data_IF_387876746966
#
_entry.id   IF_387876746966
#
_cell.length_a   1.000
_cell.length_b   1.000
_cell.length_c   1.000
_cell.angle_alpha   90.00
_cell.angle_beta   90.00
_cell.angle_gamma   90.00
#
_symmetry.space_group_name_H-M   'P 1'
#
loop_
_entity.id
_entity.type
_entity.pdbx_description
1 polymer ?
#
# COMPACT_ATOMS: atom_id res chain seq x y z
N UNK A 1 -16.41 31.21 10.11
CA UNK A 1 -16.02 30.87 9.11
C UNK A 1 -15.37 29.46 9.23
N UNK A 2 -14.49 28.80 10.76
CA UNK A 2 -14.22 28.20 10.61
C UNK A 2 -14.58 26.56 10.62
N UNK A 3 -16.20 27.02 11.37
CA UNK A 3 -17.22 26.21 11.16
C UNK A 3 -17.59 25.51 10.09
N UNK A 4 -18.06 26.75 8.69
CA UNK A 4 -18.39 26.14 7.69
C UNK A 4 -17.46 25.27 6.98
N UNK A 5 -16.23 25.89 7.06
CA UNK A 5 -14.79 25.26 6.19
C UNK A 5 -15.07 23.56 6.70
N UNK A 6 -15.20 23.29 8.30
CA UNK A 6 -14.86 21.79 9.14
C UNK A 6 -16.52 21.05 8.28
N UNK A 7 -17.25 21.58 8.02
CA UNK A 7 -18.52 21.03 7.58
C UNK A 7 -18.20 20.21 6.50
N UNK A 8 -17.62 21.59 4.78
CA UNK A 8 -17.00 20.82 4.00
C UNK A 8 -16.30 20.27 3.62
N UNK A 9 -15.03 20.30 4.77
CA UNK A 9 -14.06 19.14 4.42
C UNK A 9 -14.87 17.81 5.10
N UNK A 10 -15.43 18.19 6.05
CA UNK A 10 -16.00 16.43 6.56
C UNK A 10 -16.99 16.26 5.54
N UNK A 11 -17.93 16.75 4.78
CA UNK A 11 -18.57 16.37 3.86
C UNK A 11 -17.59 15.91 2.50
N UNK A 12 -16.78 16.41 2.69
CA UNK A 12 -15.65 15.90 0.95
C UNK A 12 -15.26 14.26 1.42
N UNK A 13 -14.85 14.53 2.77
CA UNK A 13 -14.29 13.22 3.01
C UNK A 13 -15.13 11.86 3.25
N UNK A 14 -16.24 12.35 3.85
CA UNK A 14 -17.39 11.17 4.29
C UNK A 14 -17.82 10.68 2.41
N UNK A 15 -17.78 11.60 1.66
CA UNK A 15 -18.42 10.78 0.23
C UNK A 15 -17.21 10.31 -0.26
N UNK A 16 -16.37 9.94 0.33
CA UNK A 16 -15.09 8.56 0.02
C UNK A 16 -14.79 8.16 1.05
N UNK A 17 -15.55 8.03 2.09
CA UNK A 17 -15.50 7.14 3.02
C UNK A 17 -14.58 6.95 4.19
N UNK A 18 -13.73 8.55 3.74
CA UNK A 18 -12.53 9.20 4.98
C UNK A 18 -13.85 9.61 6.10
N UNK A 19 -12.82 9.21 7.26
CA UNK A 19 -13.43 9.77 8.46
C UNK A 19 -12.30 10.17 9.37
N UNK A 20 -11.51 11.24 8.75
CA UNK A 20 -10.42 12.09 9.55
C UNK A 20 -10.75 12.57 10.92
N UNK A 21 -10.23 12.06 11.86
CA UNK A 21 -9.86 12.73 13.36
C UNK A 21 -10.19 14.45 13.51
N UNK A 22 -10.99 14.60 14.42
CA UNK A 22 -11.40 16.23 14.75
C UNK A 22 -10.08 16.95 14.69
N UNK A 23 -8.74 16.49 16.01
CA UNK A 23 -7.83 16.42 15.97
C UNK A 23 -6.96 16.87 14.64
N UNK A 24 -7.18 15.82 14.35
CA UNK A 24 -6.27 16.22 12.72
C UNK A 24 -7.07 17.19 11.64
N UNK A 25 -8.63 17.01 11.78
CA UNK A 25 -8.74 18.49 11.21
C UNK A 25 -8.79 19.67 11.23
N UNK A 26 -8.69 19.61 12.69
CA UNK A 26 -8.43 21.32 13.60
C UNK A 26 -6.34 21.17 13.12
N UNK A 27 -5.95 20.20 13.57
CA UNK A 27 -4.45 21.10 12.87
C UNK A 27 -4.38 21.64 11.73
N UNK A 28 -4.89 20.74 10.99
CA UNK A 28 -5.06 20.72 9.33
C UNK A 28 -5.34 22.48 9.06
N UNK A 29 -6.66 22.63 9.54
CA UNK A 29 -7.35 23.73 8.97
C UNK A 29 -6.38 25.10 9.76
N UNK A 30 -5.56 24.79 10.90
CA UNK A 30 -4.70 26.07 12.02
C UNK A 30 -3.49 26.00 10.82
N UNK A 31 -3.24 25.14 10.35
CA UNK A 31 -1.86 25.58 9.38
C UNK A 31 -2.18 25.86 7.89
N UNK A 32 -3.43 25.91 7.08
CA UNK A 32 -4.09 26.18 6.37
C UNK A 32 -3.73 27.44 5.78
N UNK A 33 -3.57 27.96 4.22
CA UNK A 33 -3.42 29.12 3.76
C UNK A 33 -4.93 29.73 4.17
N UNK A 34 -5.26 31.13 4.47
CA UNK A 34 -5.97 31.29 4.93
C UNK A 34 -6.78 32.10 3.50
N UNK A 35 -6.55 32.03 2.49
CA UNK A 35 -6.87 32.87 0.99
C UNK A 35 -6.94 31.29 -0.32
N UNK A 36 -7.04 30.21 0.41
CA UNK A 36 -7.02 29.06 -0.44
C UNK A 36 -8.43 28.45 -0.86
N UNK A 37 -8.57 29.03 -2.15
CA UNK A 37 -9.99 28.41 -2.45
C UNK A 37 -10.51 27.00 -2.14
N UNK A 38 -11.43 26.44 -1.81
CA UNK A 38 -11.84 25.44 -1.35
C UNK A 38 -11.66 23.89 -1.92
N UNK A 39 -11.97 23.93 -2.78
CA UNK A 39 -11.26 22.88 -4.28
C UNK A 39 -9.76 22.53 -3.66
N UNK A 40 -8.82 23.52 -4.00
CA UNK A 40 -7.49 23.28 -3.79
C UNK A 40 -7.51 22.93 -2.39
N UNK A 41 -8.12 23.66 -1.04
CA UNK A 41 -7.86 23.28 0.16
C UNK A 41 -8.69 21.53 0.50
N UNK A 42 -9.56 21.04 -0.36
CA UNK A 42 -9.84 19.48 -0.54
C UNK A 42 -8.69 18.78 -0.56
N UNK A 43 -8.25 18.91 -2.05
CA UNK A 43 -7.10 18.24 -2.67
C UNK A 43 -6.43 18.12 -1.45
N UNK A 44 -5.98 19.11 -0.70
CA UNK A 44 -4.40 19.18 -0.24
C UNK A 44 -4.94 18.25 0.94
N UNK A 45 -5.86 18.71 1.33
CA UNK A 45 -6.29 18.02 2.80
C UNK A 45 -6.03 16.37 2.51
N UNK A 46 -7.15 16.14 1.71
CA UNK A 46 -6.93 14.98 1.05
C UNK A 46 -5.37 14.21 1.02
N UNK A 47 -4.68 14.88 0.06
CA UNK A 47 -3.23 14.55 0.09
C UNK A 47 -2.60 13.81 1.32
N UNK A 48 -2.29 15.57 1.93
CA UNK A 48 -1.97 15.07 3.54
C UNK A 48 -2.31 14.22 4.40
N UNK A 49 -3.95 13.56 4.33
CA UNK A 49 -4.30 12.67 4.92
C UNK A 49 -3.78 11.19 4.15
N UNK A 50 -4.09 10.87 3.68
CA UNK A 50 -3.24 9.94 2.43
C UNK A 50 -2.19 9.80 3.10
N UNK A 51 -0.76 10.78 3.66
CA UNK A 51 0.34 10.58 3.15
C UNK A 51 0.31 10.25 5.75
N UNK A 52 -0.56 10.28 6.28
CA UNK A 52 -0.36 10.07 7.39
C UNK A 52 -1.12 8.70 7.75
N UNK A 53 -0.41 8.34 8.70
CA UNK A 53 -0.89 6.69 9.79
C UNK A 53 -2.21 6.90 10.13
N UNK A 54 -3.53 6.06 9.52
CA UNK A 54 -5.09 5.71 9.95
C UNK A 54 -5.30 5.61 11.31
N UNK A 55 -4.08 4.99 11.78
CA UNK A 55 -4.89 4.72 13.05
C UNK A 55 -4.81 5.74 14.33
N UNK A 56 -3.95 6.88 13.41
CA UNK A 56 -4.13 8.34 14.43
C UNK A 56 -4.93 9.55 13.91
N UNK A 57 -5.03 9.24 12.81
CA UNK A 57 -5.53 10.17 11.85
C UNK A 57 -7.01 10.12 11.92
N UNK A 58 -7.69 8.56 11.68
CA UNK A 58 -9.17 8.33 11.12
C UNK A 58 -10.00 8.16 12.44
N UNK A 59 -11.13 8.19 12.76
CA UNK A 59 -11.83 7.66 13.64
C UNK A 59 -13.19 7.30 12.93
N UNK A 60 -13.18 5.90 12.08
CA UNK A 60 -14.96 5.46 11.37
C UNK A 60 -15.26 4.86 12.11
N UNK A 61 -16.30 5.26 11.48
CA UNK A 61 -17.51 4.04 12.34
C UNK A 61 -17.21 2.62 12.56
N UNK A 62 -18.08 1.95 13.42
CA UNK A 62 -17.36 0.91 14.03
C UNK A 62 -18.52 0.02 12.43
N UNK A 63 -19.21 0.10 11.87
CA UNK A 63 -19.34 -0.20 10.68
C UNK A 63 -18.62 -0.36 9.53
N UNK A 64 -17.20 0.40 9.06
CA UNK A 64 -16.66 1.00 8.05
C UNK A 64 -15.14 0.06 8.78
N UNK A 65 -14.74 -0.34 10.19
CA UNK A 65 -13.31 -1.65 10.46
C UNK A 65 -14.01 -2.94 10.25
N UNK A 66 -12.78 -3.48 10.27
CA UNK A 66 -12.56 -4.79 10.58
C UNK A 66 -13.19 -5.42 11.55
N UNK A 67 -13.94 -6.38 11.83
CA UNK A 67 -14.74 -7.44 12.92
C UNK A 67 -13.36 -7.94 13.42
N UNK A 68 -13.89 -7.84 14.41
CA UNK A 68 -13.15 -8.37 16.13
C UNK A 68 -12.75 -10.17 15.94
N UNK A 69 -13.31 -10.63 15.14
CA UNK A 69 -13.49 -12.26 14.59
C UNK A 69 -12.90 -12.47 13.16
N UNK A 70 -12.67 -11.19 12.75
CA UNK A 70 -11.74 -11.32 11.17
C UNK A 70 -10.88 -12.27 11.00
N UNK A 71 -9.78 -12.61 11.91
CA UNK A 71 -8.88 -13.25 11.84
C UNK A 71 -9.37 -14.85 12.09
N UNK A 72 -10.26 -15.17 12.64
CA UNK A 72 -10.84 -16.46 13.01
C UNK A 72 -10.73 -18.09 11.57
N UNK A 73 -9.56 -18.56 11.57
CA UNK A 73 -9.14 -19.09 10.56
C UNK A 73 -9.71 -20.90 10.85
N UNK A 74 -11.16 -20.70 11.93
CA UNK A 74 -11.88 -22.35 11.64
C UNK A 74 -12.85 -21.86 10.18
N UNK A 75 -13.37 -21.08 9.86
CA UNK A 75 -14.08 -20.38 9.46
C UNK A 75 -13.42 -20.85 7.60
N UNK A 76 -14.71 -21.28 7.26
CA UNK A 76 -14.22 -21.62 5.73
C UNK A 76 -14.14 -20.42 4.60
N UNK A 77 -14.65 -19.56 4.68
CA UNK A 77 -15.07 -18.55 4.32
C UNK A 77 -16.00 -17.46 4.62
N UNK A 78 -15.88 -15.86 5.00
CA UNK A 78 -16.97 -15.17 4.99
C UNK A 78 -17.04 -14.05 4.02
N UNK A 79 -18.59 -13.47 4.00
CA UNK A 79 -18.50 -11.76 3.54
C UNK A 79 -18.40 -10.86 4.69
N UNK A 80 -17.71 -9.76 4.38
CA UNK A 80 -17.88 -8.61 5.06
C UNK A 80 -18.17 -7.56 4.26
N UNK A 81 -18.94 -6.59 4.40
CA UNK A 81 -19.75 -5.28 4.14
C UNK A 81 -18.51 -4.62 4.29
N UNK A 82 -18.11 -3.80 3.18
CA UNK A 82 -17.65 -2.27 3.76
C UNK A 82 -18.71 -1.50 3.11
N UNK A 83 -18.06 -0.05 3.12
CA UNK A 83 -16.26 0.58 2.93
C UNK A 83 -15.48 0.50 3.92
N UNK A 84 -14.20 -0.22 3.81
CA UNK A 84 -13.48 -0.53 5.08
C UNK A 84 -12.16 0.20 4.22
N UNK A 85 -11.74 1.51 4.90
CA UNK A 85 -10.64 1.66 4.78
C UNK A 85 -9.61 0.99 5.26
N UNK A 86 -8.30 0.71 4.33
CA UNK A 86 -6.75 -0.12 4.74
C UNK A 86 -5.57 0.68 4.58
N UNK A 87 -5.01 0.49 4.92
CA UNK A 87 -3.35 1.05 5.08
C UNK A 87 -2.33 -0.33 4.63
N UNK A 88 -1.49 -0.54 3.64
CA UNK A 88 -0.67 -1.07 3.45
C UNK A 88 0.34 -1.09 3.92
N UNK A 89 0.82 -2.06 4.85
CA UNK A 89 1.61 -2.06 5.54
C UNK A 89 3.35 -3.09 5.39
N UNK A 90 2.44 -3.94 4.41
CA UNK A 90 3.35 -4.82 3.61
C UNK A 90 3.04 -5.28 2.10
N UNK A 91 3.95 -5.95 1.59
CA UNK A 91 3.72 -5.97 -0.10
C UNK A 91 4.63 -7.41 -0.30
N UNK A 92 4.17 -8.28 -0.63
CA UNK A 92 5.37 -9.45 -1.26
C UNK A 92 4.44 -9.96 -2.59
N UNK A 93 5.90 -10.12 -3.68
CA UNK A 93 5.19 -10.75 -4.57
C UNK A 93 5.49 -12.24 -4.55
N UNK A 94 4.63 -13.04 -4.21
CA UNK A 94 4.08 -14.58 -4.18
C UNK A 94 4.49 -15.51 -5.35
N UNK A 95 4.19 -14.74 -6.86
CA UNK A 95 4.68 -15.26 -8.05
C UNK A 95 6.09 -15.58 -8.41
N UNK A 96 6.95 -14.76 -7.87
CA UNK A 96 8.72 -15.12 -7.95
C UNK A 96 9.07 -15.19 -6.53
N UNK A 97 10.26 -16.42 -7.03
CA UNK A 97 10.72 -16.58 -5.79
C UNK A 97 11.77 -15.89 -5.40
N UNK A 98 11.57 -15.98 -3.89
CA UNK A 98 12.44 -14.95 -2.77
C UNK A 98 14.03 -14.86 -3.05
N UNK A 99 14.27 -16.22 -3.93
CA UNK A 99 15.63 -15.83 -4.46
C UNK A 99 15.87 -15.16 -5.14
N UNK A 100 15.21 -15.28 -6.33
CA UNK A 100 15.19 -14.46 -7.67
C UNK A 100 15.02 -13.02 -7.47
N UNK A 101 14.13 -12.61 -6.56
CA UNK A 101 13.80 -11.10 -5.32
C UNK A 101 15.54 -10.46 -5.37
N UNK A 102 16.08 -11.13 -4.50
CA UNK A 102 17.82 -10.98 -3.57
C UNK A 102 18.01 -10.49 -5.00
N UNK A 103 18.49 -11.86 -5.81
CA UNK A 103 19.11 -11.35 -6.88
C UNK A 103 19.01 -10.21 -7.85
N UNK A 104 17.32 -10.38 -8.06
CA UNK A 104 17.37 -8.72 -8.62
C UNK A 104 17.64 -7.66 -7.96
N UNK A 105 17.23 -7.93 -6.56
CA UNK A 105 18.06 -5.94 -5.91
C UNK A 105 19.34 -6.21 -5.87
N UNK A 106 20.42 -7.37 -5.63
CA UNK A 106 22.16 -7.48 -5.91
C UNK A 106 22.24 -7.04 -6.97
N UNK A 107 21.60 -7.44 -8.50
CA UNK A 107 21.69 -7.00 -9.76
C UNK A 107 21.96 -5.33 -9.82
N UNK A 108 21.03 -4.60 -9.54
CA UNK A 108 19.99 -3.46 -9.24
C UNK A 108 21.35 -2.95 -8.93
N UNK A 109 22.23 -2.92 -7.36
CA UNK A 109 23.06 -2.46 -6.49
C UNK A 109 24.74 -2.40 -7.31
N UNK A 110 24.49 -3.47 -8.07
CA UNK A 110 25.63 -3.43 -8.92
C UNK A 110 25.61 -2.74 -10.37
N UNK A 111 25.05 -2.23 -10.72
CA UNK A 111 24.56 -1.77 -12.14
C UNK A 111 23.89 -2.22 -13.05
N UNK A 112 24.13 -3.73 -12.73
CA UNK A 112 23.92 -4.38 -13.82
C UNK A 112 22.15 -4.65 -13.95
N UNK A 113 22.02 -4.35 -15.31
CA UNK A 113 20.89 -3.93 -15.88
C UNK A 113 20.64 -5.47 -17.09
N UNK A 114 19.35 -6.32 -16.99
CA UNK A 114 19.00 -6.93 -17.48
C UNK A 114 18.02 -6.60 -18.73
N UNK A 115 18.28 -6.74 -20.32
CA UNK A 115 17.35 -6.67 -21.16
C UNK A 115 17.47 -8.32 -21.50
N UNK A 116 16.10 -8.80 -21.46
CA UNK A 116 15.82 -10.39 -22.00
C UNK A 116 16.67 -11.19 -21.07
N UNK A 117 17.35 -12.26 -21.63
CA UNK A 117 18.12 -13.14 -21.18
C UNK A 117 20.00 -12.19 -21.46
N UNK A 118 19.99 -11.38 -21.62
CA UNK A 118 21.62 -10.70 -21.45
C UNK A 118 21.80 -9.49 -20.38
N UNK A 119 22.27 -9.82 -19.96
CA UNK A 119 23.41 -9.33 -18.86
C UNK A 119 23.89 -8.31 -19.78
N UNK A 120 23.99 -6.80 -18.80
CA UNK A 120 24.16 -5.89 -19.49
C UNK A 120 25.17 -4.70 -18.24
N UNK A 121 26.70 -5.08 -18.32
CA UNK A 121 26.96 -4.33 -17.25
C UNK A 121 27.07 -2.81 -17.76
N UNK A 122 26.80 -1.80 -17.24
CA UNK A 122 26.87 -0.38 -17.17
C UNK A 122 28.09 0.34 -17.13
N UNK A 123 28.94 -0.02 -17.70
CA UNK A 123 30.39 0.83 -17.89
C UNK A 123 30.17 2.53 -17.65
N UNK A 124 30.24 3.22 -16.69
CA UNK A 124 30.31 4.31 -17.00
C UNK A 124 30.78 5.03 -17.85
N UNK A 125 31.13 5.16 -18.97
CA UNK A 125 32.12 6.03 -20.32
C UNK A 125 31.07 6.13 -21.36
N UNK A 126 31.23 7.54 -21.48
CA UNK A 126 31.03 8.39 -22.41
C UNK A 126 29.52 9.25 -22.40
N UNK A 127 29.45 10.30 -22.98
CA UNK A 127 28.55 11.21 -22.99
C UNK A 127 27.97 10.84 -24.45
N UNK A 128 26.90 10.67 -24.89
CA UNK A 128 26.26 10.59 -26.43
C UNK A 128 24.70 10.50 -26.41
N UNK A 129 23.94 12.09 -26.84
CA UNK A 129 23.36 12.12 -26.82
C UNK A 129 22.40 10.75 -27.53
N UNK A 130 21.14 10.22 -27.35
CA UNK A 130 20.34 9.18 -27.65
C UNK A 130 19.23 8.61 -26.84
N UNK A 131 18.06 8.54 -27.30
CA UNK A 131 16.93 8.96 -26.13
C UNK A 131 16.91 7.15 -25.66
N UNK A 132 17.18 7.69 -24.41
CA UNK A 132 16.40 6.24 -23.18
C UNK A 132 15.73 6.18 -23.42
N UNK A 133 15.13 4.96 -24.44
CA UNK A 133 13.86 3.54 -24.04
C UNK A 133 14.49 2.95 -22.72
N UNK A 134 14.19 3.64 -21.49
CA UNK A 134 13.67 3.04 -20.28
C UNK A 134 12.97 2.17 -20.75
N UNK A 135 12.72 0.42 -21.58
CA UNK A 135 12.33 -0.25 -21.05
C UNK A 135 12.19 -0.72 -19.34
N UNK A 136 11.03 -0.14 -18.87
CA UNK A 136 10.46 -0.70 -17.78
C UNK A 136 10.81 -2.00 -17.64
N UNK A 137 11.47 -2.62 -16.90
CA UNK A 137 11.09 -4.22 -16.55
C UNK A 137 9.76 -4.16 -16.41
N UNK A 138 9.38 -5.33 -17.45
CA UNK A 138 7.79 -5.57 -17.08
C UNK A 138 7.52 -5.93 -15.41
N UNK A 139 6.74 -5.12 -14.79
CA UNK A 139 6.05 -4.75 -13.72
C UNK A 139 5.37 -5.93 -13.23
N UNK A 140 5.79 -6.78 -12.54
CA UNK A 140 5.14 -7.89 -12.25
C UNK A 140 3.83 -7.65 -11.69
N UNK A 141 2.97 -8.13 -12.11
CA UNK A 141 1.51 -7.91 -12.05
C UNK A 141 0.88 -8.91 -10.59
N UNK A 142 1.50 -9.60 -10.21
CA UNK A 142 1.44 -10.42 -8.95
C UNK A 142 1.22 -11.98 -9.45
N UNK A 143 0.77 -12.77 -8.48
CA UNK A 143 -0.26 -12.87 -7.36
C UNK A 143 0.57 -11.85 -6.18
N UNK A 144 -0.12 -10.85 -5.39
CA UNK A 144 0.77 -10.26 -3.97
C UNK A 144 -0.02 -10.62 -2.73
N UNK A 145 1.08 -10.96 -1.85
CA UNK A 145 0.58 -11.09 -0.34
C UNK A 145 0.49 -9.72 -0.03
N UNK A 146 -0.34 -8.97 0.98
CA UNK A 146 -0.10 -7.70 1.34
C UNK A 146 -0.93 -7.64 3.17
N UNK A 147 0.05 -7.16 3.69
CA UNK A 147 -0.43 -7.18 5.24
C UNK A 147 -0.79 -5.69 5.50
N UNK A 148 -2.37 -5.41 5.48
CA UNK A 148 -3.21 -4.47 5.27
C UNK A 148 -3.33 -4.67 7.03
N UNK A 149 -3.67 -2.82 7.19
CA UNK A 149 -3.95 -2.52 8.97
C UNK A 149 -4.89 -1.28 8.68
N UNK A 150 -6.28 -1.50 9.60
CA UNK A 150 -7.76 -0.90 9.75
C UNK A 150 -7.65 0.68 10.98
N UNK A 151 -8.47 1.74 10.60
CA UNK A 151 -7.72 2.28 11.63
C UNK A 151 -8.27 2.14 13.09
N UNK A 152 -8.58 0.65 13.54
CA UNK A 152 -8.50 0.32 14.81
C UNK A 152 -7.06 -0.02 14.36
N UNK A 153 -6.10 -0.45 13.62
CA UNK A 153 -4.56 -1.15 14.24
C UNK A 153 -5.22 -2.38 13.56
N UNK A 154 -5.95 -2.96 13.98
CA UNK A 154 -6.46 -4.29 13.28
C UNK A 154 -5.70 -4.88 12.26
N UNK A 155 -4.44 -5.85 11.99
CA UNK A 155 -3.85 -6.27 10.81
C UNK A 155 -4.06 -7.56 10.63
N UNK A 156 -3.98 -7.61 8.94
CA UNK A 156 -4.74 -8.69 8.71
C UNK A 156 -3.47 -9.49 7.01
N UNK A 157 -3.74 -10.55 6.73
CA UNK A 157 -3.48 -10.06 5.45
C UNK A 157 -4.29 -10.96 4.21
N UNK A 158 -3.99 -9.98 3.11
CA UNK A 158 -4.89 -10.45 1.74
C UNK A 158 -3.84 -10.73 0.92
N UNK A 159 -4.62 -11.29 -0.22
CA UNK A 159 -3.85 -12.06 -1.52
C UNK A 159 -5.16 -11.30 -2.25
N UNK A 160 -3.80 -10.52 -3.24
CA UNK A 160 -4.24 -10.23 -5.10
C UNK A 160 -3.80 -11.25 -6.04
N UNK A 161 -5.06 -12.20 -6.24
CA UNK A 161 -4.56 -13.22 -7.03
C UNK A 161 -5.01 -12.89 -8.77
N UNK A 162 -5.43 -11.75 -8.56
CA UNK A 162 -6.21 -11.66 -10.14
C UNK A 162 -5.71 -9.94 -10.58
N UNK A 163 -4.80 -9.80 -9.90
CA UNK A 163 -4.37 -8.62 -9.91
C UNK A 163 -5.20 -7.09 -10.46
N UNK A 164 -4.46 -6.26 -9.01
CA UNK A 164 -5.38 -4.95 -8.97
C UNK A 164 -4.66 -3.22 -8.89
N UNK A 165 -4.65 -2.82 -10.50
CA UNK A 165 -4.64 -1.70 -11.13
C UNK A 165 -3.61 -0.71 -9.56
N UNK A 166 -2.24 -0.70 -9.95
CA UNK A 166 -2.09 0.14 -9.01
C UNK A 166 -1.37 -0.44 -7.58
N UNK A 167 -1.65 -1.91 -7.72
CA UNK A 167 -0.24 -2.76 -6.64
C UNK A 167 0.50 -3.34 -7.57
N UNK A 168 1.70 -2.85 -6.74
CA UNK A 168 3.10 -3.23 -7.49
C UNK A 168 4.15 -4.11 -6.24
N UNK A 169 5.08 -4.33 -6.83
CA UNK A 169 6.27 -5.04 -6.06
C UNK A 169 7.07 -3.24 -5.69
N UNK A 170 6.87 -2.29 -6.47
CA UNK A 170 7.67 -1.10 -6.28
C UNK A 170 6.65 0.06 -5.55
N UNK A 171 5.69 -0.13 -5.43
CA UNK A 171 4.57 0.66 -5.00
C UNK A 171 5.37 1.48 -3.57
N UNK A 172 4.82 2.33 -3.26
CA UNK A 172 5.11 3.06 -1.85
C UNK A 172 4.20 2.35 -0.54
N UNK A 173 4.76 2.49 0.59
CA UNK A 173 4.40 1.94 1.90
C UNK A 173 3.54 3.10 2.63
N UNK A 174 2.54 2.17 2.48
CA UNK A 174 1.77 2.91 3.36
C UNK A 174 0.47 3.61 2.44
N UNK A 175 0.46 3.26 1.58
CA UNK A 175 -0.93 3.29 0.58
C UNK A 175 -2.34 3.14 0.91
N UNK A 176 -3.09 3.32 1.05
CA UNK A 176 -4.52 3.99 1.36
C UNK A 176 -5.21 3.07 0.43
N UNK A 177 -6.29 1.72 0.70
CA UNK A 177 -7.03 1.02 0.26
C UNK A 177 -8.68 1.48 0.85
N UNK A 178 -9.73 1.37 -0.24
CA UNK A 178 -10.88 0.97 0.07
C UNK A 178 -11.31 -0.28 -0.44
N UNK A 179 -12.27 -1.38 0.48
CA UNK A 179 -12.43 -2.45 0.20
C UNK A 179 -13.99 -2.61 0.53
N UNK A 180 -14.74 -2.19 -0.44
CA UNK A 180 -16.37 -2.33 -0.32
C UNK A 180 -17.19 -3.57 -0.27
N UNK A 181 -16.28 -4.61 -0.60
CA UNK A 181 -16.97 -5.84 -0.62
C UNK A 181 -15.72 -6.67 -0.34
N UNK A 182 -15.93 -7.58 0.56
CA UNK A 182 -14.50 -8.51 1.21
C UNK A 182 -14.71 -10.02 1.25
N UNK A 183 -14.10 -10.70 0.72
CA UNK A 183 -14.39 -12.28 0.78
C UNK A 183 -13.16 -12.65 2.01
N UNK A 184 -13.50 -13.32 2.79
CA UNK A 184 -12.23 -13.20 4.02
C UNK A 184 -12.34 -15.08 4.53
N UNK A 185 -11.27 -15.68 3.55
CA UNK A 185 -11.21 -17.50 3.58
C UNK A 185 -10.32 -17.76 4.57
N UNK A 186 -10.27 -18.31 6.00
CA UNK A 186 -9.44 -18.97 6.66
C UNK A 186 -8.80 -17.81 7.52
N UNK A 187 -9.18 -16.51 7.67
CA UNK A 187 -8.75 -15.49 8.23
C UNK A 187 -7.81 -14.32 7.41
N UNK A 188 -7.88 -15.01 5.87
CA UNK A 188 -7.27 -13.76 4.75
C UNK A 188 -8.49 -13.43 3.88
N UNK A 189 -8.22 -11.77 3.87
CA UNK A 189 -8.89 -11.36 2.91
C UNK A 189 -8.11 -12.14 1.37
N UNK A 190 -9.37 -12.31 0.44
CA UNK A 190 -9.17 -12.00 -0.83
C UNK A 190 -9.82 -11.12 -1.65
N UNK A 191 -8.58 -10.36 -2.09
CA UNK A 191 -9.07 -9.28 -2.73
C UNK A 191 -9.59 -9.11 -4.17
N UNK A 192 -10.40 -8.77 -4.75
CA UNK A 192 -11.00 -8.62 -5.85
C UNK A 192 -10.42 -7.33 -6.41
N UNK A 193 -10.29 -7.09 -7.76
CA UNK A 193 -10.46 -5.69 -8.79
C UNK A 193 -11.78 -5.05 -8.63
N UNK A 194 -13.05 -5.97 -8.54
CA UNK A 194 -13.93 -5.13 -8.68
C UNK A 194 -14.05 -4.03 -7.54
N UNK A 195 -13.94 -5.00 -6.25
CA UNK A 195 -14.52 -4.31 -4.69
C UNK A 195 -12.65 -3.69 -4.40
N UNK A 196 -11.83 -3.47 -4.35
CA UNK A 196 -10.76 -2.76 -4.37
C UNK A 196 -10.52 -1.58 -4.71
N UNK A 197 -10.67 -0.67 -4.38
CA UNK A 197 -10.13 0.85 -4.71
C UNK A 197 -8.67 1.37 -3.96
N UNK A 198 -7.59 1.62 -5.14
CA UNK A 198 -6.37 2.16 -4.60
C UNK A 198 -6.87 3.72 -4.86
N UNK A 199 -6.54 4.49 -3.12
CA UNK A 199 -6.78 5.25 -3.04
C UNK A 199 -4.92 6.33 -3.05
N UNK A 200 -3.88 5.78 -3.34
CA UNK A 200 -2.81 6.28 -3.27
C UNK A 200 -2.55 6.33 -1.64
N UNK A 201 -1.06 7.89 -2.06
CA UNK A 201 -1.16 8.31 -0.06
C UNK A 201 0.89 7.53 -0.56
N UNK A 202 1.14 7.87 0.88
CA UNK A 202 2.59 7.35 0.92
C UNK A 202 3.18 7.77 2.48
N UNK A 203 3.40 7.09 3.66
CA UNK A 203 4.09 7.30 4.48
C UNK A 203 5.63 6.82 4.55
N UNK A 204 6.10 8.09 4.13
CA UNK A 204 7.16 8.05 4.51
C UNK A 204 8.53 7.61 5.14
N UNK A 205 8.11 7.49 6.86
CA UNK A 205 9.23 6.77 7.47
C UNK A 205 8.91 5.53 7.36
N UNK A 206 7.70 5.05 7.00
CA UNK A 206 7.64 3.40 6.51
C UNK A 206 7.96 3.04 5.50
N UNK A 207 7.59 3.94 4.20
CA UNK A 207 8.23 3.56 3.08
C UNK A 207 9.89 2.86 3.05
N UNK A 208 10.45 4.19 3.79
CA UNK A 208 12.01 4.16 4.16
C UNK A 208 12.62 3.17 4.73
N UNK A 209 11.98 2.29 5.78
CA UNK A 209 12.25 1.56 6.62
C UNK A 209 11.93 0.09 5.76
N UNK A 210 10.59 0.34 5.07
CA UNK A 210 10.41 -1.13 4.47
C UNK A 210 11.25 -1.57 3.47
N UNK A 211 11.89 -0.37 2.41
CA UNK A 211 12.64 -0.05 1.76
C UNK A 211 13.89 -0.61 2.04
N UNK A 212 14.61 -0.28 3.04
CA UNK A 212 15.76 -0.31 3.85
C UNK A 212 16.02 -1.88 4.23
N UNK A 213 15.16 -2.53 4.35
CA UNK A 213 14.88 -3.69 5.57
C UNK A 213 13.99 -5.07 4.09
N UNK A 214 14.31 -4.67 2.87
CA UNK A 214 13.35 -5.65 1.99
C UNK A 214 14.74 -6.95 1.91
N UNK A 215 16.01 -6.61 1.48
CA UNK A 215 17.08 -7.54 1.18
C UNK A 215 17.11 -8.58 2.54
N UNK A 216 16.76 -8.11 3.27
CA UNK A 216 17.06 -9.11 4.69
C UNK A 216 15.92 -9.52 5.33
N UNK A 217 14.91 -9.24 4.73
CA UNK A 217 13.39 -9.83 5.13
C UNK A 217 13.27 -11.31 4.20
N UNK A 218 13.85 -10.86 3.17
CA UNK A 218 13.90 -11.70 1.61
C UNK A 218 14.81 -12.85 1.82
N UNK A 219 16.05 -12.11 2.19
CA UNK A 219 17.18 -13.19 2.50
C UNK A 219 16.76 -14.22 3.61
N UNK A 220 16.21 -13.49 4.83
CA UNK A 220 15.70 -14.42 5.99
C UNK A 220 14.75 -15.32 5.73
N UNK A 221 13.53 -15.14 4.63
CA UNK A 221 12.45 -15.89 4.48
C UNK A 221 12.95 -16.81 3.56
N UNK A 222 13.93 -16.97 2.28
CA UNK A 222 14.35 -17.51 1.94
C UNK A 222 15.09 -18.88 2.19
N UNK A 223 16.02 -18.36 3.87
CA UNK A 223 17.25 -19.28 4.43
C UNK A 223 15.78 -20.46 5.43
N UNK A 224 14.86 -19.73 6.10
CA UNK A 224 13.74 -19.97 6.92
C UNK A 224 12.93 -21.54 5.22
N UNK A 225 12.73 -21.32 4.67
CA UNK A 225 11.79 -22.08 3.62
C UNK A 225 13.22 -23.48 3.10
N UNK A 226 14.57 -23.17 3.61
CA UNK A 226 14.86 -24.00 3.26
C UNK A 226 14.88 -25.18 4.05
N UNK A 227 14.63 -24.81 5.42
CA UNK A 227 14.89 -25.16 6.80
C UNK A 227 13.71 -26.83 6.38
N UNK A 228 12.49 -26.37 6.49
CA UNK A 228 11.20 -26.98 6.77
C UNK A 228 11.10 -27.96 4.80
N UNK A 229 12.06 -27.58 4.00
CA UNK A 229 12.39 -28.98 2.62
C UNK A 229 12.89 -30.05 3.06
N UNK A 230 13.91 -29.81 4.07
CA UNK A 230 15.07 -31.48 4.40
C UNK A 230 14.38 -32.01 5.08
N UNK A 231 13.14 -32.25 5.60
CA UNK A 231 12.48 -33.05 6.92
C UNK A 231 11.29 -33.72 6.19
#
# INVERSE_FOLDING_TARGET
MSSNLLAELNKYFHGRHLHPSPAWLQSFISGARTNMPLPALQKTALFRLLATDITTSMIPPSTSLLPDNILNGTLPSRSVTGPIVCQVFDIEDIGHSRWSQVETIEAKERGETTKGREIIRVTSEEEGNGATAHTSAAESKGPFKLLLQDAKGLKIYAYDLHGIEGLNNNMAIGIKLTLKSLEVRRGVIMLDPAHTQVLGGKIEALDKAWKDGKKERFLAAAREGRVDGDA
#
